data_IF_586737512443
#
_entry.id   IF_586737512443
#
_cell.length_a   1.000
_cell.length_b   1.000
_cell.length_c   1.000
_cell.angle_alpha   90.00
_cell.angle_beta   90.00
_cell.angle_gamma   90.00
#
_symmetry.space_group_name_H-M   'P 1'
#
loop_
_entity.id
_entity.type
_entity.pdbx_description
1 polymer ?
#
# COMPACT_ATOMS: atom_id res chain seq x y z
N UNK A 1 3.04 7.47 30.05
CA UNK A 1 3.76 8.88 29.20
C UNK A 1 2.75 7.73 27.91
N UNK A 2 1.95 7.75 27.20
CA UNK A 2 1.43 7.20 25.79
C UNK A 2 1.58 8.06 24.82
N UNK A 3 3.14 8.42 24.40
CA UNK A 3 2.89 8.96 23.07
C UNK A 3 2.76 8.07 22.00
N UNK A 4 1.77 8.26 21.66
CA UNK A 4 0.76 7.57 20.07
C UNK A 4 2.45 7.18 19.10
N UNK A 5 2.37 6.38 18.53
CA UNK A 5 3.09 6.01 17.05
C UNK A 5 3.33 7.25 16.97
N UNK A 6 4.57 7.73 16.85
CA UNK A 6 5.05 8.75 16.39
C UNK A 6 6.04 8.56 14.89
N UNK A 7 6.16 9.86 14.23
CA UNK A 7 6.31 9.99 13.11
C UNK A 7 8.15 9.32 12.90
N UNK A 8 8.87 8.75 13.92
CA UNK A 8 9.59 8.42 14.44
C UNK A 8 9.56 6.79 13.38
N UNK A 9 8.66 6.51 14.44
CA UNK A 9 8.01 4.60 14.55
C UNK A 9 7.49 4.63 13.52
N UNK A 10 6.79 5.30 12.53
CA UNK A 10 6.13 5.03 10.95
C UNK A 10 7.24 5.19 10.47
N UNK A 11 8.38 5.87 10.35
CA UNK A 11 10.08 5.74 9.29
C UNK A 11 10.29 4.62 9.42
N UNK A 12 10.56 3.86 10.69
CA UNK A 12 11.61 2.58 10.86
C UNK A 12 10.71 1.29 10.19
N UNK A 13 9.58 1.60 10.71
CA UNK A 13 8.72 0.60 10.14
C UNK A 13 8.30 0.63 8.50
N UNK A 14 8.15 1.57 7.85
CA UNK A 14 8.66 2.31 7.00
C UNK A 14 9.69 1.36 6.19
N UNK A 15 10.80 1.74 6.65
CA UNK A 15 12.48 1.17 6.32
C UNK A 15 12.49 -0.42 6.52
N UNK A 16 11.66 -1.11 7.60
CA UNK A 16 11.67 -2.33 7.50
C UNK A 16 11.24 -2.92 6.19
N UNK A 17 9.87 -2.23 6.11
CA UNK A 17 8.90 -2.96 4.80
C UNK A 17 9.72 -2.75 3.73
N UNK A 18 10.15 -1.52 3.05
CA UNK A 18 11.17 -1.20 2.22
C UNK A 18 12.45 -2.01 2.10
N UNK A 19 13.42 -2.60 3.15
CA UNK A 19 14.18 -3.69 3.37
C UNK A 19 13.65 -4.90 3.04
N UNK A 20 12.48 -5.39 2.98
CA UNK A 20 11.71 -6.90 3.25
C UNK A 20 11.12 -7.10 1.90
N UNK A 21 10.45 -5.85 1.22
CA UNK A 21 9.43 -6.04 -0.06
C UNK A 21 10.63 -5.47 -0.98
N UNK A 22 11.71 -4.30 -0.90
CA UNK A 22 12.26 -3.49 -2.09
C UNK A 22 11.65 -2.72 -2.36
N UNK A 23 12.29 -1.51 -2.59
CA UNK A 23 11.85 0.14 -2.76
C UNK A 23 10.83 -0.03 -3.97
N UNK A 24 11.25 -1.47 -4.85
CA UNK A 24 9.98 -0.87 -6.19
C UNK A 24 9.09 -1.76 -6.06
N UNK A 25 8.84 -2.74 -5.14
CA UNK A 25 7.79 -3.97 -4.94
C UNK A 25 6.93 -2.99 -4.29
N UNK A 26 7.20 -2.27 -3.17
CA UNK A 26 5.79 -1.84 -2.61
C UNK A 26 5.07 -0.68 -3.91
N UNK A 27 5.51 0.13 -4.87
CA UNK A 27 4.86 0.92 -5.80
C UNK A 27 4.78 0.06 -7.16
N UNK A 28 5.21 -1.09 -7.23
CA UNK A 28 4.56 -2.05 -8.53
C UNK A 28 3.45 -2.83 -7.16
N UNK A 29 3.22 -3.69 -6.22
CA UNK A 29 1.99 -4.10 -5.60
C UNK A 29 0.83 -2.95 -6.00
N UNK A 30 1.03 -1.84 -5.30
CA UNK A 30 0.24 -0.92 -5.44
C UNK A 30 -0.45 -0.66 -7.08
N UNK A 31 0.55 -0.63 -7.89
CA UNK A 31 -0.19 -0.48 -9.35
C UNK A 31 -0.58 -1.87 -9.63
N UNK A 32 -0.34 -2.71 -9.42
CA UNK A 32 -1.30 -4.21 -10.11
C UNK A 32 -2.60 -3.88 -8.85
N UNK A 33 -2.82 -3.93 -7.86
CA UNK A 33 -3.63 -3.71 -7.06
C UNK A 33 -4.82 -2.51 -7.32
N UNK A 34 -4.27 -1.56 -7.88
CA UNK A 34 -5.25 -0.42 -8.50
C UNK A 34 -5.50 -0.85 -9.77
N UNK A 35 -5.23 -1.41 -10.42
CA UNK A 35 -5.64 -2.05 -11.68
C UNK A 35 -6.90 -2.92 -12.00
N UNK A 36 -6.37 -4.04 -10.68
CA UNK A 36 -7.19 -5.05 -10.47
C UNK A 36 -8.45 -4.78 -10.03
N UNK A 37 -8.40 -3.41 -8.52
CA UNK A 37 -9.60 -2.73 -8.32
C UNK A 37 -10.08 -1.76 -9.50
N UNK A 38 -9.13 -0.98 -10.35
CA UNK A 38 -10.15 -0.23 -11.48
C UNK A 38 -10.97 -1.50 -12.34
N UNK A 39 -10.49 -1.93 -12.55
CA UNK A 39 -11.38 -3.27 -13.60
C UNK A 39 -12.42 -3.77 -12.52
N UNK A 40 -12.26 -4.39 -11.80
CA UNK A 40 -13.35 -4.75 -10.81
C UNK A 40 -14.24 -3.97 -10.41
N UNK A 41 -13.68 -2.15 -10.33
CA UNK A 41 -14.99 -1.50 -10.43
C UNK A 41 -15.53 -0.99 -11.70
N UNK A 42 -15.04 -1.48 -12.71
CA UNK A 42 -15.70 -0.96 -14.20
C UNK A 42 -16.65 -2.44 -14.32
N UNK A 43 -16.08 -3.73 -13.74
CA UNK A 43 -17.21 -4.93 -14.10
C UNK A 43 -18.31 -5.43 -13.18
N UNK A 44 -18.18 -4.02 -12.15
CA UNK A 44 -18.86 -4.23 -10.95
C UNK A 44 -20.06 -2.40 -11.27
N UNK A 45 -19.51 -1.88 -11.99
CA UNK A 45 -20.15 -0.52 -12.32
C UNK A 45 -20.72 -0.58 -13.76
N UNK A 46 -20.45 -1.66 -14.34
CA UNK A 46 -20.88 -1.14 -15.56
C UNK A 46 -22.04 -2.85 -15.95
N UNK A 47 -23.28 -2.12 -15.57
CA UNK A 47 -24.65 -2.96 -15.39
C UNK A 47 -25.39 -3.70 -14.37
N UNK A 48 -25.65 -2.61 -13.50
CA UNK A 48 -27.56 -2.99 -13.60
C UNK A 48 -27.92 -1.91 -13.69
#
# INVERSE_FOLDING_TARGET
MLNGIGTTEIVVVGLVLLVMFGGKKLPELARGMGDSIKEFRKAVGDNV
#
